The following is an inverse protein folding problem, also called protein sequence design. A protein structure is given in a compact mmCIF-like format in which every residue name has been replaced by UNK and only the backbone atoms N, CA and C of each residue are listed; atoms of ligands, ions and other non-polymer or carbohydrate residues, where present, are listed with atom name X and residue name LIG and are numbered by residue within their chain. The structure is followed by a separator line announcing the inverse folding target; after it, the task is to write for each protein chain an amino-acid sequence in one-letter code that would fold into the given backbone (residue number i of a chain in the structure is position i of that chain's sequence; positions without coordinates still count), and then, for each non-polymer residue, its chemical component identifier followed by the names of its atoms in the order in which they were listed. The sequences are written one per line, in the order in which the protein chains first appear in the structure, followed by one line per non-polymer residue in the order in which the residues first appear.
data_IF_068896323521
#
_entry.id   IF_068896323521
#
_cell.length_a   1.000
_cell.length_b   1.000
_cell.length_c   1.000
_cell.angle_alpha   90.00
_cell.angle_beta   90.00
_cell.angle_gamma   90.00
#
_symmetry.space_group_name_H-M   'P 1'
#
loop_
_entity.id
_entity.type
_entity.pdbx_description
1 polymer ?
#
# COMPACT_ATOMS: atom_id res chain seq x y z
N UNK A 1 -46.86 -22.07 55.35
CA UNK A 1 -46.82 -21.00 54.20
C UNK A 1 -45.30 -20.12 54.95
N UNK A 2 -44.51 -20.70 55.79
CA UNK A 2 -43.15 -20.26 55.95
C UNK A 2 -42.23 -21.01 54.91
N UNK A 3 -42.17 -22.36 55.03
CA UNK A 3 -41.37 -23.43 54.60
C UNK A 3 -41.34 -23.17 53.10
N UNK A 4 -42.34 -22.89 52.56
CA UNK A 4 -42.45 -22.67 51.04
C UNK A 4 -41.73 -21.51 50.22
N UNK A 5 -41.81 -20.27 50.91
CA UNK A 5 -40.98 -19.42 50.79
C UNK A 5 -39.29 -19.81 50.74
N UNK A 6 -38.52 -20.15 52.09
CA UNK A 6 -37.21 -20.81 52.37
C UNK A 6 -36.83 -21.30 50.76
N UNK A 7 -37.69 -22.55 50.58
CA UNK A 7 -37.35 -23.12 49.57
C UNK A 7 -37.10 -22.50 48.12
N UNK A 8 -38.06 -21.66 47.68
CA UNK A 8 -37.59 -20.77 46.42
C UNK A 8 -36.79 -19.69 46.21
N UNK A 9 -35.95 -19.76 47.80
CA UNK A 9 -35.07 -18.71 47.95
C UNK A 9 -33.26 -19.71 47.87
N UNK A 10 -34.10 -20.58 48.61
CA UNK A 10 -32.68 -21.94 48.30
C UNK A 10 -32.13 -21.72 46.94
N UNK A 11 -33.74 -22.06 45.94
CA UNK A 11 -33.56 -22.33 44.60
C UNK A 11 -32.33 -21.09 43.99
N UNK A 12 -32.85 -20.33 44.32
CA UNK A 12 -32.55 -18.92 43.63
C UNK A 12 -31.52 -18.49 43.83
N UNK A 13 -30.82 -18.96 44.99
CA UNK A 13 -29.64 -18.73 45.10
C UNK A 13 -28.47 -20.02 44.86
N UNK A 14 -29.27 -20.87 44.39
CA UNK A 14 -28.28 -22.06 43.48
C UNK A 14 -28.32 -21.92 42.07
N UNK A 15 -29.85 -21.19 41.23
CA UNK A 15 -29.42 -20.73 40.07
C UNK A 15 -28.65 -20.04 39.94
N UNK A 16 -28.44 -18.57 40.98
CA UNK A 16 -27.17 -17.95 40.38
C UNK A 16 -26.67 -17.96 41.02
N UNK A 17 -25.89 -19.07 41.80
CA UNK A 17 -24.52 -19.53 42.00
C UNK A 17 -24.09 -20.61 40.44
N UNK A 18 -25.06 -21.16 40.25
CA UNK A 18 -24.99 -22.02 39.04
C UNK A 18 -24.58 -21.16 37.58
N UNK A 19 -24.83 -19.84 37.75
CA UNK A 19 -25.42 -18.86 36.35
C UNK A 19 -23.55 -18.55 36.44
N UNK A 20 -23.39 -17.96 37.83
CA UNK A 20 -22.24 -17.38 38.22
C UNK A 20 -20.70 -18.68 37.89
N UNK A 21 -20.86 -19.65 37.80
CA UNK A 21 -20.16 -21.26 37.40
C UNK A 21 -20.14 -21.40 35.72
N UNK A 22 -20.35 -20.16 35.29
CA UNK A 22 -20.50 -20.21 33.76
C UNK A 22 -19.71 -18.81 33.38
N UNK A 23 -18.08 -18.86 33.66
CA UNK A 23 -17.54 -17.55 33.43
C UNK A 23 -18.01 -17.52 31.95
N UNK A 24 -18.01 -16.01 32.00
CA UNK A 24 -17.83 -15.53 30.19
C UNK A 24 -17.05 -16.48 29.45
N UNK A 25 -17.40 -16.97 28.42
CA UNK A 25 -16.82 -18.20 27.13
C UNK A 25 -15.32 -17.47 27.47
N UNK A 26 -13.88 -17.75 27.53
CA UNK A 26 -12.79 -17.14 27.27
C UNK A 26 -12.83 -16.42 25.78
N UNK A 27 -11.99 -15.34 26.32
CA UNK A 27 -12.36 -14.64 24.94
C UNK A 27 -11.26 -15.38 23.94
N UNK A 28 -11.81 -15.55 22.84
CA UNK A 28 -10.83 -16.54 22.22
C UNK A 28 -10.04 -15.30 21.21
N UNK A 29 -9.05 -15.22 21.57
CA UNK A 29 -8.03 -14.60 20.54
C UNK A 29 -8.11 -14.79 19.19
N UNK A 30 -8.69 -13.49 18.68
CA UNK A 30 -8.83 -13.85 17.16
C UNK A 30 -7.42 -14.49 16.33
N UNK A 31 -7.61 -15.53 15.62
CA UNK A 31 -6.56 -16.35 15.24
C UNK A 31 -5.99 -15.15 14.29
N UNK A 32 -4.60 -15.74 13.26
CA UNK A 32 -4.11 -15.53 12.56
C UNK A 32 -4.81 -15.27 11.15
N UNK A 33 -5.36 -16.30 10.74
CA UNK A 33 -6.38 -16.84 9.96
C UNK A 33 -7.42 -15.90 9.73
N UNK A 34 -8.21 -15.32 10.92
CA UNK A 34 -9.28 -14.75 10.83
C UNK A 34 -8.79 -12.74 10.70
N UNK A 35 -7.66 -12.73 11.11
CA UNK A 35 -7.11 -11.45 10.86
C UNK A 35 -6.79 -10.82 9.33
N UNK A 36 -6.41 -12.37 8.63
CA UNK A 36 -6.10 -12.46 7.22
C UNK A 36 -7.47 -12.07 6.67
N UNK A 37 -8.84 -13.10 7.03
CA UNK A 37 -10.34 -13.17 6.73
C UNK A 37 -10.83 -11.36 6.69
N UNK A 38 -10.04 -11.11 7.61
CA UNK A 38 -10.85 -9.50 8.19
C UNK A 38 -10.09 -8.33 6.89
N UNK A 39 -9.07 -8.86 6.94
CA UNK A 39 -7.78 -7.71 6.08
C UNK A 39 -8.79 -8.16 4.25
N UNK A 40 -8.93 -9.27 4.15
CA UNK A 40 -9.25 -9.74 2.69
C UNK A 40 -10.91 -8.89 2.44
N UNK A 41 -12.15 -8.83 3.55
CA UNK A 41 -13.32 -8.29 3.68
C UNK A 41 -13.11 -6.71 3.35
N UNK A 42 -12.11 -6.62 4.26
CA UNK A 42 -11.98 -4.94 4.56
C UNK A 42 -11.33 -4.56 3.29
N UNK A 43 -10.65 -5.18 2.55
CA UNK A 43 -9.87 -4.74 1.31
C UNK A 43 -11.14 -4.38 0.03
N UNK A 44 -12.09 -5.67 0.16
CA UNK A 44 -13.24 -5.71 -0.78
C UNK A 44 -13.82 -4.85 -0.10
N UNK A 45 -14.56 -4.42 0.90
CA UNK A 45 -15.31 -3.26 0.89
C UNK A 45 -14.58 -1.29 0.34
N UNK A 46 -12.91 -1.41 1.02
CA UNK A 46 -12.55 -0.20 0.53
C UNK A 46 -12.49 -0.04 -0.62
N UNK A 47 -12.42 -1.09 -2.24
CA UNK A 47 -12.16 -0.90 -3.13
C UNK A 47 -14.05 -0.55 -3.60
N UNK A 48 -14.63 -0.89 -3.30
CA UNK A 48 -16.08 -0.13 -3.02
C UNK A 48 -16.47 0.87 -2.66
N UNK A 49 -15.97 1.34 -1.82
CA UNK A 49 -16.24 2.94 -0.99
C UNK A 49 -14.79 3.86 -1.51
N UNK A 50 -13.96 3.69 -1.60
CA UNK A 50 -12.67 4.32 -1.14
C UNK A 50 -12.23 4.57 -2.92
N UNK A 51 -11.64 6.03 -3.33
CA UNK A 51 -11.36 6.27 -4.41
C UNK A 51 -9.75 5.72 -4.24
N UNK A 52 -9.15 4.94 -5.08
CA UNK A 52 -7.71 4.53 -4.98
C UNK A 52 -6.49 5.14 -5.51
N UNK A 53 -5.39 5.70 -5.80
CA UNK A 53 -4.59 5.75 -6.67
C UNK A 53 -3.73 5.59 -7.21
N UNK A 54 -4.88 4.90 -8.72
CA UNK A 54 -4.22 3.76 -9.36
C UNK A 54 -3.26 4.29 -10.58
N UNK A 55 -2.07 4.63 -10.36
CA UNK A 55 -0.79 4.91 -11.25
C UNK A 55 0.32 3.99 -10.81
N UNK A 56 0.95 3.38 -11.57
CA UNK A 56 1.76 2.30 -11.20
C UNK A 56 2.69 2.41 -10.60
N UNK A 57 3.59 4.24 -10.59
CA UNK A 57 4.67 4.82 -10.16
C UNK A 57 4.11 5.13 -8.53
N UNK A 58 3.60 5.19 -8.73
CA UNK A 58 2.75 5.55 -7.29
C UNK A 58 2.86 4.26 -6.23
N UNK A 59 1.88 2.88 -6.60
CA UNK A 59 1.81 1.55 -6.13
C UNK A 59 2.94 1.17 -6.11
N UNK A 60 3.83 0.92 -7.16
CA UNK A 60 4.65 -0.05 -7.14
C UNK A 60 6.08 0.97 -6.20
N UNK A 61 6.16 2.72 -6.11
CA UNK A 61 7.16 2.64 -4.93
C UNK A 61 6.41 2.83 -3.86
N UNK A 62 5.72 3.03 -3.06
CA UNK A 62 4.84 2.30 -1.82
C UNK A 62 4.68 0.51 -1.47
N UNK A 63 4.63 0.11 -2.49
CA UNK A 63 4.93 -1.31 -2.74
C UNK A 63 6.48 -2.04 -2.61
N UNK A 64 7.34 -1.41 -2.84
CA UNK A 64 8.73 -1.42 -2.69
C UNK A 64 9.75 -0.54 -1.68
N UNK A 65 8.88 0.62 -1.06
CA UNK A 65 9.01 0.38 0.37
C UNK A 65 8.50 -0.13 1.51
N UNK A 66 7.64 -0.43 0.94
CA UNK A 66 6.95 -1.59 2.11
C UNK A 66 7.76 -2.92 2.10
N UNK A 67 8.02 -3.52 1.16
CA UNK A 67 8.83 -4.48 0.77
C UNK A 67 10.41 -4.53 1.58
N UNK A 68 10.91 -3.74 0.99
CA UNK A 68 12.37 -3.62 2.13
C UNK A 68 12.10 -3.22 3.10
N UNK A 69 11.43 -2.80 4.04
CA UNK A 69 11.27 -2.85 5.66
C UNK A 69 10.79 -4.06 5.82
N UNK A 70 10.04 -4.84 4.79
CA UNK A 70 9.98 -6.36 5.06
C UNK A 70 10.69 -7.20 5.43
N UNK A 71 11.57 -7.11 4.52
CA UNK A 71 12.78 -7.69 4.52
C UNK A 71 14.23 -7.18 5.85
N UNK A 72 14.05 -6.27 6.38
CA UNK A 72 14.21 -5.64 7.56
C UNK A 72 13.62 -6.70 8.60
N UNK A 73 12.24 -6.52 8.93
CA UNK A 73 11.81 -7.64 9.55
C UNK A 73 12.06 -8.71 10.11
N UNK A 74 12.44 -9.41 8.56
CA UNK A 74 12.96 -10.99 8.71
C UNK A 74 11.25 -12.09 8.82
N UNK A 75 10.53 -11.87 10.21
CA UNK A 75 9.65 -12.85 10.41
C UNK A 75 8.40 -12.19 10.17
N UNK A 76 8.03 -12.44 8.94
CA UNK A 76 6.88 -11.99 8.21
C UNK A 76 5.68 -12.92 8.59
N UNK A 77 4.69 -12.42 9.05
CA UNK A 77 3.49 -13.54 9.81
C UNK A 77 2.40 -13.28 8.50
N UNK A 78 2.28 -12.25 8.52
CA UNK A 78 1.07 -11.56 7.08
C UNK A 78 1.34 -11.77 5.41
N UNK A 79 0.91 -12.01 4.66
CA UNK A 79 0.53 -11.11 3.42
C UNK A 79 0.03 -9.55 3.52
N UNK A 80 1.56 -8.94 3.41
CA UNK A 80 1.45 -7.46 3.31
C UNK A 80 1.29 -7.18 2.21
N UNK A 81 0.44 -6.08 1.83
CA UNK A 81 -0.24 -5.40 0.99
C UNK A 81 -0.37 -3.98 1.23
N UNK A 82 0.34 -2.89 0.60
CA UNK A 82 0.16 -1.47 0.64
C UNK A 82 -0.90 -0.58 -0.19
N UNK A 83 -1.32 0.12 0.18
CA UNK A 83 -2.27 0.62 -0.67
C UNK A 83 -2.39 2.15 -0.50
N UNK A 84 -2.84 2.96 -1.66
CA UNK A 84 -2.86 4.90 -1.33
C UNK A 84 -4.38 4.97 -1.99
N UNK A 85 -4.94 5.83 -0.99
CA UNK A 85 -6.20 5.93 -0.77
C UNK A 85 -6.44 7.54 -1.54
N UNK A 86 -7.37 8.00 -2.67
CA UNK A 86 -7.18 9.42 -2.66
C UNK A 86 -7.61 10.66 -1.81
N UNK A 87 -7.10 10.63 -0.89
CA UNK A 87 -7.94 11.83 0.33
C UNK A 87 -6.94 12.36 0.81
N UNK A 88 -7.32 13.73 1.55
CA UNK A 88 -6.10 14.96 1.44
C UNK A 88 -5.82 14.95 2.95
N UNK A 89 -6.61 14.24 3.83
CA UNK A 89 -6.44 14.14 4.94
C UNK A 89 -4.94 13.60 4.74
N UNK A 90 -4.12 13.75 6.49
CA UNK A 90 -2.70 13.67 6.72
C UNK A 90 -3.06 12.17 7.35
N UNK A 91 -3.40 11.19 6.59
CA UNK A 91 -3.34 9.42 7.70
C UNK A 91 -2.66 8.31 6.82
N UNK A 92 -2.31 7.42 7.56
CA UNK A 92 -1.90 6.32 7.00
C UNK A 92 -2.59 5.20 8.18
N UNK A 93 -3.08 3.81 8.15
CA UNK A 93 -3.63 3.07 8.92
C UNK A 93 -3.05 1.54 8.58
N UNK A 94 -2.64 0.71 9.23
CA UNK A 94 -3.23 -0.60 9.27
C UNK A 94 -4.33 -1.50 9.68
N UNK A 95 -4.32 -2.45 9.30
CA UNK A 95 -5.43 -3.32 9.50
C UNK A 95 -4.76 -4.74 9.70
N UNK A 96 -5.83 -5.18 10.34
CA UNK A 96 -4.96 -6.52 10.79
C UNK A 96 -5.40 -7.75 9.67
N UNK A 97 -4.19 -8.05 9.66
CA UNK A 97 -3.97 -9.34 8.32
C UNK A 97 -2.78 -8.79 7.54
N UNK A 98 -2.19 -7.85 7.50
CA UNK A 98 -1.33 -7.45 6.70
C UNK A 98 -2.01 -6.06 5.87
N UNK A 99 -2.66 -5.48 5.50
CA UNK A 99 -2.89 -4.20 4.76
C UNK A 99 -2.73 -3.15 4.92
N UNK A 100 -1.84 -1.96 4.35
CA UNK A 100 -1.47 -0.79 5.28
C UNK A 100 -2.32 0.16 3.87
N UNK A 101 -2.91 1.33 4.70
CA UNK A 101 -3.52 1.99 3.54
C UNK A 101 -2.70 3.42 3.51
N UNK A 102 -2.19 4.17 2.64
CA UNK A 102 -1.77 5.35 3.27
C UNK A 102 -2.53 6.49 2.61
N UNK A 103 -3.22 7.64 3.14
CA UNK A 103 -3.78 8.60 2.33
C UNK A 103 -2.55 9.29 1.04
N UNK A 104 -3.26 9.89 0.20
CA UNK A 104 -2.06 10.76 -0.58
C UNK A 104 -2.38 12.26 -0.18
N UNK A 105 -2.91 12.59 0.80
CA UNK A 105 -2.57 14.10 1.87
C UNK A 105 -1.53 13.74 2.52
N UNK A 106 -1.07 12.17 3.22
CA UNK A 106 0.08 11.83 3.89
C UNK A 106 1.56 12.39 3.00
N UNK A 107 1.45 11.56 2.00
CA UNK A 107 2.37 11.93 0.82
C UNK A 107 2.62 12.77 0.30
N UNK A 108 1.78 13.80 0.49
CA UNK A 108 1.71 15.17 0.12
C UNK A 108 2.29 15.89 0.77
N UNK A 109 2.76 15.60 2.56
CA UNK A 109 2.79 16.30 3.79
C UNK A 109 4.59 16.05 3.88
N UNK A 110 4.79 14.68 3.32
CA UNK A 110 6.32 14.15 3.90
C UNK A 110 7.54 14.99 3.50
N UNK A 111 8.20 15.61 4.13
CA UNK A 111 9.21 15.80 3.22
C UNK A 111 10.20 14.86 2.35
N UNK A 112 10.64 13.53 3.10
CA UNK A 112 11.37 12.49 2.48
C UNK A 112 10.60 11.19 2.51
N UNK A 113 11.43 10.51 1.19
CA UNK A 113 11.00 9.08 1.44
C UNK A 113 11.64 8.04 2.72
N UNK A 114 12.17 8.59 3.64
CA UNK A 114 12.93 8.39 4.80
C UNK A 114 11.60 8.41 5.81
N UNK A 115 10.88 9.71 5.56
CA UNK A 115 9.70 9.98 6.74
C UNK A 115 8.50 9.12 6.06
N UNK A 116 8.01 8.92 4.91
CA UNK A 116 6.85 8.16 4.71
C UNK A 116 7.52 6.63 4.99
N UNK A 117 8.48 6.43 4.70
CA UNK A 117 9.01 5.05 5.37
C UNK A 117 8.85 5.05 6.89
N UNK A 118 9.41 5.95 7.42
CA UNK A 118 9.43 5.99 9.45
C UNK A 118 7.68 5.41 9.36
N UNK A 119 6.81 6.08 8.87
CA UNK A 119 4.79 5.61 9.16
C UNK A 119 4.54 4.18 8.98
N UNK A 120 5.28 3.67 7.16
CA UNK A 120 4.82 2.48 6.84
C UNK A 120 5.94 1.32 7.89
N UNK A 121 7.03 1.71 8.73
CA UNK A 121 7.50 0.94 9.47
C UNK A 121 6.90 0.60 10.67
N UNK A 122 5.75 1.77 10.96
CA UNK A 122 5.11 1.72 12.46
C UNK A 122 3.88 1.24 12.12
N UNK A 123 3.21 1.33 10.92
CA UNK A 123 1.90 0.52 10.35
C UNK A 123 2.56 -1.18 10.36
N UNK A 124 3.52 -1.35 10.05
CA UNK A 124 4.36 -2.43 9.63
C UNK A 124 4.20 -3.24 11.49
N UNK A 125 4.97 -2.59 12.33
CA UNK A 125 4.87 -3.56 13.80
C UNK A 125 3.84 -3.25 14.66
N UNK A 126 2.27 -2.31 13.92
CA UNK A 126 1.02 -2.57 14.91
C UNK A 126 0.68 -3.74 14.26
N UNK A 127 1.02 -4.54 13.23
CA UNK A 127 0.52 -5.46 12.49
C UNK A 127 0.87 -6.70 12.92
N UNK A 128 2.56 -6.77 12.69
CA UNK A 128 3.40 -7.73 13.32
C UNK A 128 3.53 -8.31 14.69
N UNK A 129 3.02 -7.06 15.39
CA UNK A 129 2.97 -7.49 17.16
C UNK A 129 1.79 -7.70 17.38
N UNK A 130 0.76 -7.97 16.79
CA UNK A 130 -0.94 -8.20 16.82
C UNK A 130 -1.75 -6.99 17.85
N UNK A 131 -1.16 -6.08 17.77
CA UNK A 131 -1.96 -4.95 18.75
C UNK A 131 -3.18 -4.66 18.59
N UNK A 132 -3.85 -4.92 17.23
CA UNK A 132 -5.22 -5.37 16.97
C UNK A 132 -6.47 -6.24 17.58
N UNK A 133 -5.38 -7.36 17.84
CA UNK A 133 -5.72 -8.51 18.48
C UNK A 133 -5.78 -8.34 20.03
N UNK A 134 -4.71 -7.02 20.20
CA UNK A 134 -5.40 -7.38 22.32
C UNK A 134 -5.95 -6.22 22.42
N UNK A 135 -6.38 -5.46 21.42
CA UNK A 135 -7.73 -4.42 21.72
C UNK A 135 -9.00 -4.54 21.49
N UNK A 136 -9.19 -6.11 21.03
CA UNK A 136 -10.40 -6.79 20.82
C UNK A 136 -10.53 -8.04 21.93
N UNK A 137 -11.70 -7.77 22.90
CA UNK A 137 -12.25 -8.68 23.57
C UNK A 137 -13.90 -9.40 22.79
N UNK A 138 -13.75 -8.48 21.60
CA UNK A 138 -15.29 -8.80 20.54
C UNK A 138 -15.01 -10.39 19.95
N UNK A 139 -16.18 -10.52 19.83
CA UNK A 139 -16.40 -11.32 18.34
C UNK A 139 -15.79 -10.89 16.81
N UNK A 140 -15.42 -11.78 16.31
CA UNK A 140 -14.96 -11.65 14.62
C UNK A 140 -15.40 -10.49 14.36
N UNK A 141 -17.11 -10.53 13.97
CA UNK A 141 -17.40 -10.12 13.58
C UNK A 141 -17.33 -8.17 13.87
N UNK A 142 -17.35 -8.54 15.19
CA UNK A 142 -18.02 -6.92 15.89
C UNK A 142 -15.93 -6.59 15.38
N UNK A 143 -14.92 -6.52 15.35
CA UNK A 143 -13.82 -6.24 15.10
C UNK A 143 -13.76 -5.58 13.48
N UNK A 144 -14.38 -6.35 12.41
CA UNK A 144 -14.69 -6.42 11.27
C UNK A 144 -15.15 -4.62 11.45
N UNK A 145 -16.80 -4.80 12.07
CA UNK A 145 -17.75 -3.93 11.94
C UNK A 145 -16.79 -2.49 12.77
N UNK A 146 -16.11 -2.72 13.61
CA UNK A 146 -15.90 -1.67 14.00
C UNK A 146 -14.13 -1.21 13.74
N UNK A 147 -13.43 -2.27 12.80
CA UNK A 147 -12.11 -1.44 11.71
C UNK A 147 -12.80 -0.80 10.49
N UNK A 148 -13.92 -1.71 9.94
CA UNK A 148 -14.88 -0.83 8.94
C UNK A 148 -15.40 0.39 9.61
N UNK A 149 -16.04 0.36 10.40
CA UNK A 149 -16.86 1.76 10.97
C UNK A 149 -15.66 2.75 11.10
N UNK A 150 -14.86 2.83 11.69
CA UNK A 150 -13.78 3.87 12.16
C UNK A 150 -13.04 4.27 10.71
N UNK A 151 -12.40 3.78 9.90
CA UNK A 151 -11.90 3.70 9.03
C UNK A 151 -12.87 4.45 7.43
N UNK A 152 -13.81 3.56 7.44
CA UNK A 152 -14.57 4.34 6.31
C UNK A 152 -16.13 5.17 6.57
N UNK A 153 -15.64 5.59 7.88
CA UNK A 153 -16.60 6.60 8.46
C UNK A 153 -16.45 8.16 7.88
N UNK A 154 -15.29 8.19 7.60
CA UNK A 154 -15.61 9.41 7.01
C UNK A 154 -16.12 9.66 5.47
N UNK A 155 -16.33 8.54 4.99
CA UNK A 155 -16.78 7.94 3.52
C UNK A 155 -18.04 7.75 3.92
N UNK A 156 -18.61 7.53 4.67
CA UNK A 156 -20.16 6.93 5.10
C UNK A 156 -20.99 7.91 5.58
N UNK A 157 -20.17 9.23 5.75
CA UNK A 157 -21.31 10.50 6.32
C UNK A 157 -21.17 10.46 7.60
N UNK A 158 -21.94 11.46 7.97
CA UNK A 158 -21.80 11.94 9.74
C UNK A 158 -22.86 10.91 10.09
N UNK A 159 -23.92 9.91 9.61
CA UNK A 159 -24.88 9.33 10.36
C UNK A 159 -24.18 7.67 10.86
N UNK A 160 -22.92 7.85 9.92
CA UNK A 160 -22.32 6.42 10.09
C UNK A 160 -21.75 6.59 11.59
N UNK A 161 -21.08 8.05 11.97
CA UNK A 161 -20.56 8.05 13.00
C UNK A 161 -21.37 8.21 14.22
N UNK A 162 -22.60 7.99 14.35
CA UNK A 162 -23.59 7.94 15.36
C UNK A 162 -23.68 7.15 16.38
N UNK A 163 -23.89 7.09 17.44
CA UNK A 163 -23.58 5.98 18.26
C UNK A 163 -22.74 4.99 18.70
N UNK A 164 -22.47 3.74 18.08
CA UNK A 164 -21.59 2.31 18.33
C UNK A 164 -20.60 3.18 17.74
N UNK A 165 -20.08 3.38 16.49
CA UNK A 165 -18.73 3.71 15.61
C UNK A 165 -18.23 4.88 16.30
N UNK A 166 -18.77 5.70 17.17
CA UNK A 166 -17.85 6.76 18.27
C UNK A 166 -16.98 6.05 19.62
N UNK A 167 -18.26 5.27 19.63
CA UNK A 167 -17.21 4.68 20.98
C UNK A 167 -16.41 3.72 20.82
N UNK A 168 -16.63 3.26 19.49
CA UNK A 168 -15.16 2.13 19.09
C UNK A 168 -14.11 3.12 18.40
N UNK A 169 -14.61 4.12 18.27
CA UNK A 169 -12.78 5.13 17.88
C UNK A 169 -11.76 4.84 18.80
N UNK A 170 -12.77 4.97 19.72
CA UNK A 170 -12.12 5.22 22.01
C UNK A 170 -11.50 4.10 21.75
N UNK A 171 -11.89 2.94 21.35
CA UNK A 171 -11.45 1.64 21.34
C UNK A 171 -10.25 1.27 20.69
N UNK A 172 -10.22 1.52 19.73
CA UNK A 172 -9.47 1.28 18.71
C UNK A 172 -8.27 2.30 18.69
N UNK A 173 -7.87 3.51 19.91
CA UNK A 173 -7.26 4.25 20.11
C UNK A 173 -5.95 3.19 20.67
N UNK A 174 -4.64 2.98 20.03
CA UNK A 174 -3.59 2.06 20.18
C UNK A 174 -2.87 3.17 21.86
N UNK A 175 -3.01 2.33 22.84
CA UNK A 175 -2.33 2.38 24.18
C UNK A 175 -0.83 2.70 23.85
N UNK A 176 -0.67 3.51 25.10
CA UNK A 176 0.67 4.68 24.98
C UNK A 176 1.97 3.33 25.21
N UNK A 177 1.95 1.90 25.57
CA UNK A 177 2.78 0.98 25.43
C UNK A 177 3.02 0.69 24.20
N UNK A 178 1.81 0.18 23.13
CA UNK A 178 1.96 0.22 22.04
C UNK A 178 2.60 1.17 20.66
N UNK A 179 1.98 2.04 21.17
CA UNK A 179 2.60 3.42 20.30
C UNK A 179 4.55 3.09 20.31
N UNK A 180 4.87 3.21 21.86
CA UNK A 180 5.86 2.96 22.43
C UNK A 180 7.18 2.10 21.67
N UNK A 181 6.00 0.41 21.62
CA UNK A 181 6.83 -0.29 20.93
C UNK A 181 6.95 0.01 19.31
N UNK A 182 5.59 0.15 18.72
CA UNK A 182 5.29 0.85 17.10
C UNK A 182 6.69 1.38 16.92
N UNK A 183 6.97 2.83 17.55
CA UNK A 183 7.89 3.47 17.68
C UNK A 183 9.56 2.69 17.70
N UNK A 184 10.04 2.26 18.74
CA UNK A 184 11.32 1.53 19.23
C UNK A 184 11.68 0.60 17.80
N UNK A 185 10.59 -0.23 17.58
CA UNK A 185 10.80 -1.55 16.30
C UNK A 185 10.64 -0.94 15.20
N UNK A 186 9.65 -0.03 15.18
CA UNK A 186 9.84 0.65 13.70
C UNK A 186 10.79 1.20 13.23
N UNK A 187 11.79 2.42 14.32
CA UNK A 187 12.98 3.19 13.95
C UNK A 187 14.32 2.05 13.61
N UNK A 188 14.14 1.02 14.17
CA UNK A 188 15.15 -0.18 13.98
C UNK A 188 14.68 -0.71 12.93
N UNK A 189 13.52 -1.24 12.61
CA UNK A 189 13.19 -1.82 11.23
C UNK A 189 13.80 -0.85 9.85
N UNK A 190 13.83 0.66 10.23
CA UNK A 190 13.87 1.65 9.02
C UNK A 190 15.01 1.51 9.03
N UNK A 191 16.30 1.69 10.16
CA UNK A 191 17.71 1.44 9.85
C UNK A 191 18.32 0.25 9.16
N UNK A 192 17.98 -0.99 9.20
CA UNK A 192 17.90 -2.20 9.18
C UNK A 192 18.04 -1.86 7.47
N UNK A 193 16.23 -1.46 6.73
CA UNK A 193 16.22 -1.00 5.83
C UNK A 193 17.02 -0.20 4.64
N UNK A 194 17.56 0.77 5.59
CA UNK A 194 18.86 1.35 4.89
C UNK A 194 18.29 3.21 4.83
N UNK A 195 16.93 2.94 5.30
CA UNK A 195 16.26 4.55 5.68
C UNK A 195 17.24 5.30 7.28
N UNK A 196 17.08 6.57 6.56
CA UNK A 196 17.25 7.30 8.12
C UNK A 196 16.06 7.49 9.28
N UNK A 197 16.84 6.76 10.38
CA UNK A 197 15.83 6.85 11.32
C UNK A 197 15.63 8.31 12.17
N UNK A 198 16.45 9.58 11.74
CA UNK A 198 15.59 10.27 11.90
C UNK A 198 14.86 11.25 11.76
N UNK A 199 14.16 10.32 10.48
CA UNK A 199 13.28 11.04 9.67
C UNK A 199 11.68 10.34 10.73
N UNK A 200 11.89 9.44 11.69
CA UNK A 200 10.35 9.03 12.26
C UNK A 200 10.32 10.45 13.49
N UNK A 201 11.47 10.83 14.13
CA UNK A 201 11.67 12.42 14.70
C UNK A 201 11.04 13.08 13.93
N UNK A 202 11.44 13.28 12.64
CA UNK A 202 11.31 14.53 11.96
C UNK A 202 9.59 14.91 10.92
N UNK A 203 8.92 13.63 11.37
CA UNK A 203 7.88 13.30 10.81
C UNK A 203 7.27 13.65 12.68
N UNK A 204 7.23 13.21 13.07
CA UNK A 204 6.22 13.66 14.68
C UNK A 204 6.36 14.96 14.92
N UNK A 205 7.25 15.71 14.59
CA UNK A 205 7.61 16.96 14.65
C UNK A 205 6.76 17.42 13.75
N UNK A 206 6.57 17.04 12.37
CA UNK A 206 5.55 17.69 11.49
C UNK A 206 4.21 17.48 11.94
N UNK A 207 3.68 16.31 12.25
CA UNK A 207 2.78 16.27 13.16
C UNK A 207 2.20 17.11 13.91
N UNK A 208 3.30 17.37 14.97
CA UNK A 208 2.98 18.17 16.41
C UNK A 208 3.40 19.60 15.43
N UNK A 209 3.52 20.14 14.69
CA UNK A 209 3.41 21.18 13.94
C UNK A 209 1.92 21.54 13.34
N UNK A 210 1.51 20.58 12.47
CA UNK A 210 0.60 20.60 12.00
C UNK A 210 -1.05 20.51 12.93
N UNK A 211 -1.05 19.90 14.06
CA UNK A 211 -1.88 20.01 15.51
C UNK A 211 -1.58 21.30 15.80
N UNK A 212 -0.62 22.12 16.13
CA UNK A 212 -0.71 23.41 16.39
C UNK A 212 -1.62 24.53 15.27
N UNK A 213 -0.83 24.45 14.43
CA UNK A 213 -1.53 25.21 13.38
C UNK A 213 -2.93 25.32 12.02
N UNK A 214 -3.21 23.88 12.70
CA UNK A 214 -4.49 23.86 11.97
C UNK A 214 -5.23 23.10 13.78
N UNK A 215 -5.88 23.66 14.52
CA UNK A 215 -6.70 23.03 15.91
C UNK A 215 -7.66 22.38 14.95
N UNK A 216 -8.42 23.07 14.28
CA UNK A 216 -9.93 22.44 13.50
C UNK A 216 -9.59 21.35 12.80
N UNK A 217 -8.78 21.28 12.13
CA UNK A 217 -8.29 20.31 11.09
C UNK A 217 -7.13 19.60 11.22
N UNK A 218 -7.48 18.73 12.49
CA UNK A 218 -6.42 17.91 13.48
C UNK A 218 -5.87 16.88 12.44
N UNK A 219 -4.70 15.83 11.97
CA UNK A 219 -4.24 14.79 11.45
C UNK A 219 -4.83 14.03 11.89
N UNK A 220 -5.62 13.26 10.52
CA UNK A 220 -6.74 12.11 11.05
C UNK A 220 -5.63 11.07 12.12
N UNK A 221 -4.54 11.03 11.27
CA UNK A 221 -3.06 9.93 12.01
C UNK A 221 -3.55 10.04 13.67
N UNK A 222 -3.42 11.02 14.09
CA UNK A 222 -3.36 11.48 15.32
C UNK A 222 -4.51 11.01 16.30
N UNK A 223 -5.98 10.73 15.63
CA UNK A 223 -6.88 10.19 16.50
C UNK A 223 -6.84 8.74 16.57
N UNK A 224 -6.07 7.61 16.08
CA UNK A 224 -5.46 6.44 16.30
C UNK A 224 -4.01 6.03 17.11
N UNK A 225 -3.27 7.44 16.57
CA UNK A 225 -1.87 7.31 17.38
C UNK A 225 -1.65 8.24 18.05
N UNK A 226 -2.27 8.54 19.22
CA UNK A 226 -1.81 10.14 20.08
C UNK A 226 -0.70 10.52 20.43
N UNK A 227 -0.04 11.50 19.70
CA UNK A 227 0.69 12.31 19.73
C UNK A 227 1.10 12.96 21.08
N UNK A 228 2.16 12.51 21.85
CA UNK A 228 2.69 12.82 23.22
C UNK A 228 4.27 13.65 23.20
N UNK A 229 4.99 14.41 23.37
CA UNK A 229 6.13 14.92 23.70
C UNK A 229 6.98 14.25 24.40
N UNK A 230 6.30 13.19 25.30
CA UNK A 230 7.29 11.96 25.23
C UNK A 230 7.82 11.01 24.47
N UNK A 231 6.73 10.56 23.79
CA UNK A 231 7.05 9.81 22.37
C UNK A 231 8.10 10.44 21.66
N UNK A 232 8.31 11.38 21.74
CA UNK A 232 9.37 12.56 20.89
C UNK A 232 10.49 11.98 21.38
N UNK A 233 10.92 12.50 22.62
CA UNK A 233 11.83 12.32 23.16
C UNK A 233 12.55 10.98 23.41
N UNK A 234 11.41 10.00 23.63
CA UNK A 234 11.85 8.69 23.69
C UNK A 234 12.73 8.39 22.54
N UNK A 235 11.97 8.48 21.67
CA UNK A 235 12.73 7.86 20.30
C UNK A 235 13.26 8.42 19.96
N UNK A 236 13.97 9.67 19.93
CA UNK A 236 15.41 10.74 20.05
C UNK A 236 16.10 9.65 21.08
N UNK A 237 16.00 9.13 21.94
CA UNK A 237 16.98 8.17 23.01
C UNK A 237 17.06 7.08 22.61
N UNK A 238 16.27 6.08 21.76
CA UNK A 238 16.11 5.12 21.34
C UNK A 238 17.40 5.22 20.32
N UNK A 239 17.58 6.28 19.24
CA UNK A 239 18.34 6.11 18.35
C UNK A 239 19.52 6.47 18.64
N UNK A 240 19.77 7.11 19.78
CA UNK A 240 21.14 7.66 20.08
C UNK A 240 21.38 5.70 21.10
N UNK A 241 20.35 5.38 21.76
CA UNK A 241 21.16 4.63 22.82
C UNK A 241 21.33 3.16 21.89
N UNK A 242 20.65 2.49 20.54
CA UNK A 242 20.52 1.88 19.33
C UNK A 242 22.10 2.24 18.74
N UNK A 243 22.58 3.68 18.57
CA UNK A 243 23.57 3.55 17.68
C UNK A 243 23.57 3.99 16.46
N UNK A 244 22.19 4.02 16.50
CA UNK A 244 21.46 4.01 14.63
C UNK A 244 21.98 5.11 14.22
N UNK A 245 22.94 4.99 12.88
CA UNK A 245 23.39 5.88 11.85
C UNK A 245 22.29 6.74 10.93
N UNK A 246 22.83 7.65 10.33
CA UNK A 246 22.22 8.09 9.48
C UNK A 246 22.87 7.31 7.76
N UNK A 247 21.73 6.77 7.02
CA UNK A 247 22.86 5.91 6.19
C UNK A 247 23.18 7.20 4.74
N UNK A 248 24.41 6.40 4.27
CA UNK A 248 25.08 7.65 3.09
C UNK A 248 23.86 7.81 1.89
N UNK A 249 23.35 9.06 2.03
CA UNK A 249 22.25 8.84 0.79
C UNK A 249 23.18 8.08 -0.46
N UNK A 250 22.13 6.99 -0.76
CA UNK A 250 22.90 6.71 -2.09
C UNK A 250 21.86 6.68 -3.57
N UNK A 251 21.00 7.88 -3.75
CA UNK A 251 20.23 7.55 -4.59
C UNK A 251 19.51 9.32 -4.36
N UNK A 252 18.52 9.69 -5.48
CA UNK A 252 17.52 10.82 -5.54
C UNK A 252 16.26 10.30 -4.97
N UNK A 253 15.81 11.12 -4.00
CA UNK A 253 14.67 11.16 -3.53
C UNK A 253 13.50 11.05 -4.42
N UNK A 254 12.98 9.88 -4.41
CA UNK A 254 11.87 9.89 -5.20
C UNK A 254 10.29 10.80 -5.21
N UNK A 255 10.41 10.83 -4.10
CA UNK A 255 9.15 11.56 -3.47
C UNK A 255 8.48 12.98 -4.05
N UNK A 256 9.26 13.57 -3.88
CA UNK A 256 8.94 14.28 -4.80
C UNK A 256 8.60 14.73 -6.61
N UNK A 257 8.77 13.33 -7.02
CA UNK A 257 8.19 13.11 -8.15
C UNK A 257 6.85 12.63 -8.12
N UNK A 258 6.92 11.55 -7.09
CA UNK A 258 5.53 10.77 -6.45
C UNK A 258 4.39 11.59 -6.30
N UNK A 259 4.66 12.83 -5.45
CA UNK A 259 3.66 14.12 -4.85
C UNK A 259 3.34 14.52 -6.15
N UNK A 260 4.28 14.85 -7.58
CA UNK A 260 3.60 14.89 -8.79
C UNK A 260 2.85 14.53 -9.23
N UNK A 261 3.26 13.08 -9.80
CA UNK A 261 2.04 11.80 -9.91
C UNK A 261 0.93 12.35 -9.36
N UNK A 262 0.79 12.59 -8.16
CA UNK A 262 -0.80 12.27 -7.83
C UNK A 262 -1.21 13.58 -7.58
N UNK A 263 -0.81 14.62 -7.54
CA UNK A 263 -1.36 16.12 -8.11
C UNK A 263 -1.91 16.29 -9.13
N UNK A 264 -0.83 15.43 -10.29
CA UNK A 264 -1.82 15.51 -11.88
C UNK A 264 -2.74 14.56 -12.60
N UNK A 265 -2.75 13.24 -10.74
CA UNK A 265 -4.35 12.69 -11.19
C UNK A 265 -5.10 12.97 -10.66
N UNK A 266 -5.00 14.19 -9.52
CA UNK A 266 -6.18 14.93 -8.59
C UNK A 266 -6.71 16.16 -10.32
N UNK A 267 -6.01 16.63 -10.45
CA UNK A 267 -6.01 18.08 -11.47
C UNK A 267 -5.15 18.30 -12.32
N UNK A 268 -4.84 17.87 -13.56
CA UNK A 268 -3.62 17.75 -14.40
C UNK A 268 -3.58 19.20 -14.76
N UNK A 269 -4.90 19.93 -15.32
CA UNK A 269 -4.44 21.46 -15.76
C UNK A 269 -4.50 22.31 -15.02
N UNK A 270 -4.68 22.35 -13.57
CA UNK A 270 -4.23 23.48 -12.63
C UNK A 270 -2.55 22.57 -12.34
N UNK A 271 -2.41 21.72 -12.18
CA UNK A 271 -0.66 21.54 -12.00
C UNK A 271 0.02 21.92 -13.04
N UNK A 272 -0.50 21.44 -14.40
CA UNK A 272 0.33 22.40 -16.02
C UNK A 272 0.34 23.29 -15.63
N UNK A 273 -0.42 24.29 -15.87
CA UNK A 273 -0.54 25.65 -15.37
C UNK A 273 0.26 25.97 -14.61
N UNK A 274 0.38 25.55 -12.90
CA UNK A 274 0.90 25.71 -12.14
C UNK A 274 2.85 25.39 -12.47
N UNK A 275 2.81 24.58 -12.87
CA UNK A 275 4.65 23.99 -13.80
C UNK A 275 4.65 24.91 -14.71
N UNK A 276 3.99 25.69 -15.68
CA UNK A 276 4.51 26.50 -17.10
C UNK A 276 4.53 27.70 -16.25
N UNK A 277 4.13 28.35 -15.15
CA UNK A 277 4.32 29.38 -14.52
C UNK A 277 5.88 29.04 -13.60
N UNK A 278 6.11 28.12 -13.04
CA UNK A 278 6.92 28.07 -11.86
C UNK A 278 8.31 27.61 -13.27
N UNK A 279 7.96 27.18 -14.51
CA UNK A 279 9.02 27.04 -15.46
C UNK A 279 9.45 28.58 -16.08
N UNK A 280 8.35 29.32 -15.86
CA UNK A 280 8.49 30.94 -16.50
C UNK A 280 9.53 31.41 -15.65
N UNK A 281 9.67 31.38 -14.62
CA UNK A 281 9.90 32.04 -13.24
C UNK A 281 11.70 31.32 -13.34
N UNK A 282 12.12 30.73 -13.95
CA UNK A 282 13.50 29.79 -13.73
C UNK A 282 13.67 28.96 -14.90
N UNK A 283 13.80 29.70 -16.08
CA UNK A 283 13.66 28.99 -17.66
C UNK A 283 14.82 27.84 -17.61
N UNK A 284 15.79 28.49 -16.79
CA UNK A 284 16.87 27.55 -17.07
C UNK A 284 17.31 26.19 -16.19
N UNK A 285 16.20 26.14 -14.93
CA UNK A 285 16.09 25.01 -14.24
C UNK A 285 15.38 23.76 -15.45
N UNK A 286 16.52 23.16 -14.86
CA UNK A 286 16.37 21.39 -15.83
C UNK A 286 15.17 20.88 -15.08
N UNK A 287 15.06 20.80 -13.62
CA UNK A 287 13.82 20.74 -12.84
C UNK A 287 12.62 21.01 -13.17
N UNK A 288 12.47 22.07 -13.42
CA UNK A 288 11.32 22.76 -13.86
C UNK A 288 10.62 22.62 -15.22
N UNK A 289 11.76 22.18 -15.77
CA UNK A 289 11.52 21.95 -17.27
C UNK A 289 10.72 20.38 -17.71
N UNK A 290 11.64 19.46 -16.63
CA UNK A 290 11.25 18.23 -16.59
C UNK A 290 9.92 17.76 -16.05
N UNK A 291 9.83 18.75 -14.95
CA UNK A 291 8.27 18.64 -14.05
C UNK A 291 7.45 19.17 -15.01
N UNK A 292 7.49 20.55 -15.73
CA UNK A 292 6.21 20.50 -16.79
C UNK A 292 6.26 19.41 -18.15
N UNK A 293 7.59 18.70 -18.07
CA UNK A 293 7.57 17.66 -19.54
C UNK A 293 6.53 17.06 -18.89
N UNK A 294 6.53 16.35 -17.99
CA UNK A 294 5.61 15.09 -16.73
C UNK A 294 4.11 15.79 -17.20
N UNK A 295 4.12 17.16 -16.38
CA UNK A 295 2.76 17.23 -17.11
C UNK A 295 2.47 17.15 -18.49
N UNK A 296 3.07 18.04 -19.19
CA UNK A 296 2.51 17.60 -20.43
C UNK A 296 2.07 16.22 -20.76
N UNK A 297 2.98 14.97 -20.24
CA UNK A 297 2.85 13.27 -20.81
C UNK A 297 1.09 12.95 -19.81
N UNK A 298 0.91 13.85 -18.96
CA UNK A 298 -0.11 13.89 -18.08
C UNK A 298 -1.61 13.81 -18.73
N UNK A 299 -0.97 14.97 -19.43
CA UNK A 299 -2.65 15.94 -20.11
C UNK A 299 -2.51 15.35 -21.74
N UNK A 300 -1.56 14.15 -21.82
CA UNK A 300 -1.54 13.99 -23.48
C UNK A 300 -1.10 14.75 -24.90
N UNK A 301 -0.06 15.69 -24.07
CA UNK A 301 0.86 16.81 -24.68
C UNK A 301 1.61 16.06 -25.12
N UNK A 302 1.97 14.78 -25.72
CA UNK A 302 2.86 14.07 -25.99
C UNK A 302 4.28 14.99 -27.19
N UNK A 303 3.91 15.62 -27.93
CA UNK A 303 5.18 16.27 -28.49
C UNK A 303 5.97 17.23 -27.79
N UNK A 304 5.19 18.12 -27.21
CA UNK A 304 5.45 19.10 -26.09
C UNK A 304 5.79 18.41 -24.68
N UNK A 305 5.73 17.28 -24.09
CA UNK A 305 5.92 16.74 -23.54
C UNK A 305 8.10 16.23 -23.76
N UNK A 306 7.84 15.83 -25.07
CA UNK A 306 8.66 14.95 -25.49
C UNK A 306 9.91 16.15 -25.66
N UNK A 307 10.03 17.15 -26.28
CA UNK A 307 10.74 18.58 -26.37
C UNK A 307 11.13 18.72 -25.38
N UNK A 308 10.59 19.14 -24.25
CA UNK A 308 10.97 19.32 -22.64
C UNK A 308 11.77 18.17 -21.89
N UNK A 309 11.03 16.87 -21.87
CA UNK A 309 11.87 15.65 -21.71
C UNK A 309 13.12 15.75 -22.40
N UNK A 310 13.62 15.38 -23.89
CA UNK A 310 14.66 15.58 -24.24
C UNK A 310 15.88 16.78 -23.92
N UNK A 311 15.21 17.98 -23.95
CA UNK A 311 16.25 18.87 -23.16
C UNK A 311 16.51 19.11 -21.47
N UNK A 312 15.59 18.53 -20.81
CA UNK A 312 15.93 17.88 -19.17
C UNK A 312 16.32 16.80 -18.91
N UNK A 313 17.03 15.77 -20.15
CA UNK A 313 17.90 14.86 -20.00
C UNK A 313 19.13 15.29 -20.34
N UNK A 314 19.30 16.49 -20.99
CA UNK A 314 20.72 17.03 -21.55
C UNK A 314 21.41 17.82 -19.93
N UNK A 315 20.51 17.77 -19.18
CA UNK A 315 21.08 18.62 -17.86
C UNK A 315 22.39 17.74 -17.12
N UNK A 316 23.00 18.51 -16.15
CA UNK A 316 24.19 18.46 -15.15
C UNK A 316 23.89 18.60 -14.21
N UNK A 317 23.87 18.11 -13.19
CA UNK A 317 23.25 16.73 -12.74
C UNK A 317 22.30 15.98 -13.59
N UNK A 318 22.01 14.84 -13.98
CA UNK A 318 21.56 14.19 -14.84
C UNK A 318 19.55 13.79 -13.85
N UNK A 319 19.10 13.93 -14.51
CA UNK A 319 17.40 13.94 -13.56
C UNK A 319 17.47 12.29 -13.64
N UNK A 320 17.08 12.00 -12.46
CA UNK A 320 16.86 10.85 -12.30
C UNK A 320 15.25 10.49 -12.66
N UNK A 321 15.32 8.86 -13.68
CA UNK A 321 14.10 8.69 -14.10
C UNK A 321 13.47 9.28 -15.74
N UNK A 322 14.47 10.03 -16.20
CA UNK A 322 14.12 11.43 -17.34
C UNK A 322 13.89 9.81 -18.61
N UNK A 323 15.04 9.04 -18.16
CA UNK A 323 15.47 8.02 -19.42
C UNK A 323 13.75 7.01 -19.41
N UNK A 324 13.19 6.99 -18.36
CA UNK A 324 11.91 6.28 -18.13
C UNK A 324 10.85 6.94 -18.81
N UNK A 325 10.85 8.43 -18.30
CA UNK A 325 9.89 9.34 -19.02
C UNK A 325 10.04 9.55 -20.55
N UNK A 326 11.12 9.76 -20.90
CA UNK A 326 11.36 9.49 -22.43
C UNK A 326 10.79 8.49 -22.70
N UNK A 327 11.47 7.09 -22.41
CA UNK A 327 10.69 6.06 -23.24
C UNK A 327 9.33 5.85 -23.26
N UNK A 328 8.35 6.45 -22.31
CA UNK A 328 6.77 6.47 -22.41
C UNK A 328 6.56 7.29 -23.28
N UNK A 329 6.82 8.80 -23.64
CA UNK A 329 6.72 9.92 -24.11
C UNK A 329 6.92 9.13 -25.48
N UNK A 330 8.22 8.54 -25.99
CA UNK A 330 8.71 7.89 -27.37
C UNK A 330 7.27 6.61 -27.91
N UNK A 331 6.95 6.10 -26.53
CA UNK A 331 5.76 4.73 -27.31
C UNK A 331 4.65 5.92 -27.67
N UNK A 332 4.22 6.77 -27.02
CA UNK A 332 3.12 7.38 -27.41
C UNK A 332 3.26 8.39 -28.87
N UNK A 333 4.67 9.18 -29.21
CA UNK A 333 5.17 9.33 -30.39
C UNK A 333 5.36 8.66 -31.47
N UNK A 334 5.57 7.17 -31.33
CA UNK A 334 5.74 6.01 -32.33
C UNK A 334 7.44 5.93 -32.72
N UNK A 335 8.02 6.47 -31.73
CA UNK A 335 9.52 6.60 -31.73
C UNK A 335 10.24 5.25 -31.01
N UNK A 336 9.65 4.34 -31.53
CA UNK A 336 10.44 3.45 -31.06
C UNK A 336 11.49 2.87 -30.44
N UNK A 337 12.44 3.44 -31.52
CA UNK A 337 13.89 2.73 -31.40
C UNK A 337 14.38 3.38 -30.09
N UNK A 338 14.04 5.00 -30.08
CA UNK A 338 14.65 6.27 -29.18
C UNK A 338 13.99 5.21 -27.98
N UNK A 339 12.75 5.08 -28.12
CA UNK A 339 11.83 3.98 -26.81
C UNK A 339 13.06 2.90 -26.06
N UNK A 340 13.57 2.31 -26.93
CA UNK A 340 14.07 1.07 -26.24
C UNK A 340 15.49 1.97 -26.14
N UNK A 341 16.00 2.26 -26.78
CA UNK A 341 17.50 2.77 -26.61
C UNK A 341 16.90 3.97 -24.88
N UNK A 342 16.42 3.99 -24.40
CA UNK A 342 15.80 5.02 -23.28
C UNK A 342 15.96 4.14 -22.12
N UNK A 343 14.55 2.79 -22.29
CA UNK A 343 14.57 1.90 -21.72
C UNK A 343 15.78 1.33 -21.12
N UNK A 344 16.73 0.78 -22.15
CA UNK A 344 17.95 0.40 -21.74
C UNK A 344 19.13 1.32 -20.99
N UNK A 345 18.93 2.35 -21.06
CA UNK A 345 19.76 3.03 -20.32
C UNK A 345 19.63 3.42 -19.11
N UNK A 346 18.21 2.78 -18.83
CA UNK A 346 18.13 3.30 -16.90
C UNK A 346 18.01 1.38 -16.56
N UNK A 347 17.32 0.58 -17.11
CA UNK A 347 18.16 -0.84 -16.71
C UNK A 347 19.30 -1.37 -16.51
N UNK A 348 20.08 -0.28 -17.47
CA UNK A 348 22.02 -0.56 -17.30
C UNK A 348 22.48 -0.16 -15.50
N UNK A 349 20.77 0.71 -14.93
CA UNK A 349 21.63 1.85 -13.91
C UNK A 349 20.35 0.90 -12.75
N UNK A 350 19.19 0.41 -12.95
CA UNK A 350 18.21 -0.21 -12.13
C UNK A 350 17.14 -1.37 -12.71
N UNK A 351 18.64 -2.22 -12.75
CA UNK A 351 18.04 -3.84 -13.69
C UNK A 351 16.83 -4.29 -12.95
N UNK A 352 16.49 -3.76 -12.04
CA UNK A 352 15.24 -4.52 -11.11
C UNK A 352 14.10 -3.55 -11.07
N UNK A 353 13.81 -2.46 -11.77
CA UNK A 353 13.24 -1.67 -11.61
C UNK A 353 11.67 -2.12 -12.47
N UNK A 354 10.92 -2.30 -11.51
CA UNK A 354 9.19 -2.95 -12.13
C UNK A 354 8.55 -1.87 -12.97
N UNK A 355 8.64 -0.57 -12.97
CA UNK A 355 7.96 0.23 -13.70
C UNK A 355 8.55 0.32 -15.30
N UNK A 356 9.77 0.05 -14.97
CA UNK A 356 10.22 1.06 -16.50
C UNK A 356 10.17 -0.74 -17.10
N UNK A 357 10.23 -2.44 -16.24
CA UNK A 357 9.64 -3.37 -17.22
C UNK A 357 8.39 -3.53 -17.82
N UNK A 358 7.82 -2.90 -16.64
CA UNK A 358 6.13 -2.56 -17.73
C UNK A 358 6.18 -1.54 -18.72
N UNK A 359 6.79 -0.71 -18.64
CA UNK A 359 6.59 0.29 -19.95
C UNK A 359 7.82 -0.35 -20.99
N UNK A 360 8.51 -1.06 -20.90
CA UNK A 360 9.06 -1.72 -21.99
C UNK A 360 8.24 -2.95 -22.58
N UNK A 361 7.33 -3.68 -21.42
CA UNK A 361 6.12 -4.62 -21.98
C UNK A 361 5.48 -4.41 -23.08
N UNK A 362 4.61 -2.94 -22.47
CA UNK A 362 3.82 -2.14 -22.92
C UNK A 362 4.48 -1.51 -24.95
N UNK A 363 6.16 -1.21 -24.87
CA UNK A 363 6.49 -0.98 -26.37
C UNK A 363 6.68 -2.14 -26.81
N UNK A 364 6.68 -3.55 -26.66
CA UNK A 364 6.73 -4.55 -27.33
C UNK A 364 5.19 -4.97 -27.34
N UNK A 365 4.34 -4.53 -27.04
CA UNK A 365 3.18 -4.72 -27.37
C UNK A 365 2.49 -4.22 -28.42
N UNK A 366 2.46 -2.76 -28.58
CA UNK A 366 2.71 -1.73 -29.62
C UNK A 366 3.44 -2.58 -31.00
N UNK A 367 3.97 -2.59 -30.91
CA UNK A 367 5.34 -3.82 -31.74
C UNK A 367 5.40 -4.74 -32.24
N UNK A 368 3.75 -5.36 -31.53
CA UNK A 368 3.31 -6.83 -31.47
C UNK A 368 4.24 -8.12 -31.26
N UNK A 369 5.21 -7.54 -30.64
CA UNK A 369 6.02 -8.57 -30.27
C UNK A 369 6.14 -8.86 -28.49
N UNK A 370 4.72 -9.51 -28.89
CA UNK A 370 4.23 -10.53 -27.44
C UNK A 370 5.14 -11.37 -26.87
N UNK A 371 6.01 -12.14 -27.68
CA UNK A 371 6.96 -12.68 -26.44
C UNK A 371 7.59 -11.84 -25.60
N UNK A 372 8.55 -10.77 -26.47
CA UNK A 372 9.39 -10.01 -25.50
C UNK A 372 8.77 -9.39 -24.81
N UNK A 373 7.32 -8.75 -24.85
CA UNK A 373 6.02 -8.42 -23.98
C UNK A 373 6.35 -9.76 -22.48
N UNK A 374 5.74 -10.71 -22.72
CA UNK A 374 5.93 -11.30 -21.59
C UNK A 374 7.09 -11.75 -20.95
N UNK A 375 8.28 -11.68 -21.13
CA UNK A 375 9.19 -11.71 -20.78
C UNK A 375 9.50 -10.41 -20.05
N UNK A 376 9.29 -9.39 -20.18
CA UNK A 376 9.38 -7.91 -19.72
C UNK A 376 8.73 -7.91 -18.44
N UNK A 377 7.03 -8.39 -18.54
CA UNK A 377 6.11 -8.25 -17.41
C UNK A 377 6.51 -9.63 -16.76
N UNK A 378 7.26 -10.57 -16.64
CA UNK A 378 7.82 -12.03 -15.84
C UNK A 378 8.26 -11.47 -15.33
N UNK A 379 9.72 -10.33 -15.37
CA UNK A 379 9.86 -9.54 -14.71
C UNK A 379 9.10 -8.46 -13.93
N UNK A 380 8.51 -7.76 -14.16
CA UNK A 380 7.63 -7.06 -13.46
C UNK A 380 6.96 -7.79 -12.36
N UNK A 381 6.43 -9.07 -12.58
CA UNK A 381 5.96 -10.01 -11.36
C UNK A 381 7.08 -10.29 -10.39
N UNK A 382 8.46 -10.60 -11.22
CA UNK A 382 9.72 -10.64 -9.80
C UNK A 382 9.78 -10.03 -9.10
N UNK A 383 9.56 -8.67 -9.42
CA UNK A 383 10.23 -7.83 -8.74
C UNK A 383 9.15 -7.03 -7.81
N UNK A 384 7.76 -7.38 -8.26
CA UNK A 384 6.53 -6.68 -7.76
C UNK A 384 5.48 -8.29 -7.27
N UNK A 385 5.60 -8.96 -7.27
CA UNK A 385 4.78 -10.25 -7.20
C UNK A 385 3.22 -9.84 -6.61
N UNK A 386 3.00 -9.21 -5.80
CA UNK A 386 1.91 -8.58 -4.85
C UNK A 386 1.12 -7.59 -5.96
N UNK A 387 1.95 -7.26 -6.82
CA UNK A 387 1.17 -5.99 -7.54
C UNK A 387 -0.16 -7.00 -9.01
N UNK A 388 -0.84 -6.64 -8.95
CA UNK A 388 -2.05 -7.27 -9.72
C UNK A 388 -1.95 -6.94 -11.33
N UNK A 389 -1.49 -5.73 -11.53
CA UNK A 389 -1.61 -5.80 -12.83
C UNK A 389 -0.55 -6.50 -14.10
N UNK A 390 0.91 -6.99 -12.76
CA UNK A 390 2.09 -7.34 -13.50
C UNK A 390 1.39 -9.05 -14.53
N UNK A 391 0.37 -9.94 -13.35
CA UNK A 391 -0.15 -10.66 -13.94
C UNK A 391 -1.18 -10.46 -15.12
N UNK A 392 -1.85 -9.11 -14.74
CA UNK A 392 -2.71 -9.05 -15.76
C UNK A 392 -2.44 -8.72 -17.37
N UNK A 393 -1.49 -8.34 -17.48
CA UNK A 393 -0.62 -8.15 -18.83
C UNK A 393 0.19 -9.29 -19.03
N UNK A 394 0.36 -9.89 -18.10
CA UNK A 394 0.94 -11.45 -18.30
C UNK A 394 -0.28 -12.19 -19.03
N UNK A 395 -1.41 -12.12 -18.70
CA UNK A 395 -2.36 -13.07 -19.18
C UNK A 395 -2.85 -12.55 -20.67
N UNK A 396 -2.79 -11.19 -20.85
CA UNK A 396 -3.24 -10.45 -22.18
C UNK A 396 -1.86 -10.56 -23.19
N UNK A 397 -0.88 -10.82 -22.35
CA UNK A 397 0.49 -11.18 -23.84
C UNK A 397 0.29 -12.47 -24.23
N UNK A 398 0.07 -13.67 -23.28
CA UNK A 398 -0.30 -14.63 -23.70
C UNK A 398 -1.63 -15.24 -24.02
N UNK A 399 -2.55 -14.37 -24.23
CA UNK A 399 -3.60 -14.39 -25.18
C UNK A 399 -3.57 -13.87 -26.73
N UNK A 400 -2.83 -13.18 -26.76
CA UNK A 400 -1.98 -12.75 -28.04
C UNK A 400 -1.26 -13.65 -28.78
N UNK A 401 -0.35 -14.22 -27.83
CA UNK A 401 0.05 -15.75 -28.31
C UNK A 401 -0.43 -16.41 -28.80
N UNK A 402 -1.83 -16.99 -28.37
CA UNK A 402 -2.56 -18.01 -28.80
C UNK A 402 -2.33 -19.09 -27.58
N UNK A 403 -1.78 -18.54 -26.59
CA UNK A 403 -1.94 -19.90 -25.09
C UNK A 403 -2.54 -19.51 -24.11
N UNK A 404 -4.10 -19.72 -24.50
CA UNK A 404 -5.15 -19.50 -23.26
C UNK A 404 -4.84 -19.99 -22.33
N UNK A 405 -4.21 -21.24 -21.91
CA UNK A 405 -4.25 -22.03 -20.35
C UNK A 405 -3.35 -21.13 -19.94
N UNK A 406 -2.24 -20.56 -19.92
CA UNK A 406 -1.36 -19.60 -19.58
C UNK A 406 -2.21 -18.58 -19.54
N UNK A 407 -2.51 -17.86 -20.49
CA UNK A 407 -3.33 -16.73 -20.23
C UNK A 407 -4.59 -16.43 -19.17
N UNK A 408 -5.43 -17.80 -18.81
CA UNK A 408 -5.84 -17.78 -17.73
C UNK A 408 -5.43 -17.88 -16.64
N UNK A 409 -4.32 -18.45 -16.74
CA UNK A 409 -3.91 -18.70 -15.20
C UNK A 409 -3.28 -17.10 -14.59
N UNK A 410 -2.63 -16.42 -15.75
CA UNK A 410 -2.13 -15.42 -15.47
C UNK A 410 -3.12 -14.38 -14.77
N UNK A 411 -4.58 -14.34 -15.51
CA UNK A 411 -5.70 -13.73 -15.23
C UNK A 411 -6.04 -14.07 -13.69
N UNK A 412 -6.04 -15.08 -12.91
CA UNK A 412 -6.68 -15.80 -12.08
C UNK A 412 -5.61 -15.40 -11.04
N UNK A 413 -4.19 -15.32 -11.36
CA UNK A 413 -3.43 -14.68 -10.28
C UNK A 413 -3.53 -13.02 -10.12
N UNK A 414 -4.04 -12.53 -11.50
CA UNK A 414 -4.45 -11.34 -11.12
C UNK A 414 -5.63 -11.03 -10.40
N UNK A 415 -6.59 -11.74 -9.94
CA UNK A 415 -8.09 -11.78 -9.46
C UNK A 415 -7.78 -12.15 -7.89
N UNK A 416 -6.92 -13.44 -7.75
CA UNK A 416 -6.36 -13.73 -6.36
C UNK A 416 -5.91 -11.98 -5.88
N UNK A 417 -4.41 -11.49 -6.46
CA UNK A 417 -4.31 -10.12 -5.92
C UNK A 417 -5.28 -9.08 -5.81
N UNK A 418 -6.57 -9.30 -6.45
CA UNK A 418 -7.66 -8.22 -6.19
C UNK A 418 -8.99 -8.56 -5.15
N UNK A 419 -8.47 -9.91 -4.33
CA UNK A 419 -9.31 -10.71 -3.77
C UNK A 419 -10.81 -10.87 -4.19
N UNK A 420 -11.08 -10.93 -5.55
CA UNK A 420 -11.77 -11.72 -6.91
C UNK A 420 -11.76 -13.12 -6.33
N UNK A 421 -11.88 -13.66 -5.33
CA UNK A 421 -11.94 -15.26 -5.20
C UNK A 421 -12.47 -16.01 -6.00
N UNK A 422 -13.74 -15.99 -6.20
CA UNK A 422 -14.35 -16.79 -7.42
C UNK A 422 -14.14 -16.22 -9.11
N UNK A 423 -13.89 -15.32 -9.38
CA UNK A 423 -12.81 -15.23 -10.68
C UNK A 423 -12.10 -15.83 -10.81
N UNK A 424 -11.53 -15.99 -9.97
CA UNK A 424 -10.01 -16.73 -9.64
C UNK A 424 -10.33 -18.26 -10.30
N UNK A 425 -11.01 -18.17 -9.31
CA UNK A 425 -11.34 -20.27 -9.20
C UNK A 425 -11.86 -20.48 -10.98
N UNK A 426 -12.93 -19.83 -11.30
CA UNK A 426 -13.37 -19.99 -12.91
C UNK A 426 -12.40 -19.60 -14.28
N UNK A 427 -11.07 -18.61 -13.84
CA UNK A 427 -10.07 -18.78 -14.55
C UNK A 427 -8.83 -19.99 -14.48
N UNK A 428 -8.94 -20.48 -13.30
CA UNK A 428 -8.13 -21.58 -12.97
C UNK A 428 -8.41 -22.80 -14.05
N UNK A 429 -10.09 -23.17 -13.30
CA UNK A 429 -11.22 -24.09 -14.07
C UNK A 429 -10.53 -24.13 -15.17
N UNK A 430 -11.01 -22.81 -16.32
CA UNK A 430 -10.41 -22.37 -17.26
C UNK A 430 -9.05 -22.77 -18.15
N UNK A 431 -8.48 -22.35 -17.40
CA UNK A 431 -6.68 -22.32 -17.37
C UNK A 431 -6.55 -24.32 -17.48
N UNK A 432 -7.04 -24.71 -16.56
CA UNK A 432 -7.39 -26.53 -16.85
C UNK A 432 -7.50 -27.34 -17.62
N UNK A 433 -8.45 -26.35 -18.04
CA UNK A 433 -9.60 -27.36 -19.51
C UNK A 433 -8.14 -27.66 -20.89
N UNK A 434 -6.98 -26.61 -20.64
CA UNK A 434 -6.51 -26.15 -21.90
C UNK A 434 -5.13 -27.20 -21.82
N UNK A 435 -5.02 -28.32 -20.78
CA UNK A 435 -4.13 -29.14 -20.13
C UNK A 435 -4.61 -30.84 -20.49
N UNK A 436 -3.93 -31.86 -20.54
CA UNK A 436 -4.27 -32.73 -20.81
C UNK A 436 -4.60 -33.14 -18.79
N UNK A 437 -5.88 -34.58 -19.01
CA UNK A 437 -6.09 -34.88 -17.53
C UNK A 437 -4.97 -35.29 -16.51
N UNK A 438 -3.73 -35.86 -17.29
CA UNK A 438 -2.96 -36.30 -16.36
C UNK A 438 -1.43 -35.57 -16.36
N UNK A 439 -1.64 -34.61 -17.03
CA UNK A 439 -0.82 -33.44 -17.07
C UNK A 439 -0.21 -32.66 -15.58
N UNK A 440 1.34 -32.90 -15.40
CA UNK A 440 1.70 -32.31 -14.31
C UNK A 440 1.32 -30.33 -13.95
N UNK A 441 0.79 -30.19 -15.26
CA UNK A 441 0.05 -29.03 -15.08
C UNK A 441 -1.19 -28.54 -14.58
N UNK A 442 -2.09 -29.42 -14.89
CA UNK A 442 -3.04 -29.75 -15.02
C UNK A 442 -3.68 -30.01 -13.60
N UNK A 443 -2.64 -30.72 -12.83
CA UNK A 443 -2.53 -31.27 -11.12
C UNK A 443 -2.39 -30.01 -10.67
N UNK A 444 -1.23 -29.24 -10.68
CA UNK A 444 -0.87 -27.91 -10.40
C UNK A 444 -1.92 -26.72 -10.05
N UNK A 445 -2.31 -26.55 -10.92
CA UNK A 445 -3.56 -26.03 -10.91
C UNK A 445 -5.41 -26.35 -10.51
N UNK A 446 -5.41 -28.06 -10.49
CA UNK A 446 -6.62 -28.52 -9.76
C UNK A 446 -6.51 -28.42 -8.22
N UNK A 447 -5.20 -28.23 -7.71
CA UNK A 447 -4.58 -28.57 -6.49
C UNK A 447 -4.46 -26.60 -6.07
N UNK A 448 -4.13 -25.82 -6.55
CA UNK A 448 -4.38 -24.43 -6.51
C UNK A 448 -5.79 -24.04 -6.10
N UNK A 449 -6.38 -24.62 -7.01
CA UNK A 449 -8.04 -24.75 -7.18
C UNK A 449 -8.99 -24.99 -5.40
N UNK A 450 -8.48 -26.23 -5.33
CA UNK A 450 -8.65 -26.91 -4.02
C UNK A 450 -7.88 -26.10 -2.68
N UNK A 451 -7.03 -26.02 -2.75
CA UNK A 451 -6.51 -25.05 -1.34
C UNK A 451 -7.65 -23.34 -1.66
N UNK A 452 -7.46 -22.67 -2.57
CA UNK A 452 -8.02 -21.34 -2.78
C UNK A 452 -9.83 -21.85 -2.18
N UNK A 453 -10.51 -23.31 -2.81
CA UNK A 453 -12.17 -23.07 -1.58
C UNK A 453 -11.24 -23.93 -0.20
N UNK A 454 -10.61 -24.12 -0.06
CA UNK A 454 -10.30 -24.58 1.72
C UNK A 454 -9.85 -23.36 2.11
N UNK A 455 -9.08 -22.75 1.59
CA UNK A 455 -8.67 -21.51 2.69
C UNK A 455 -9.75 -20.21 2.75
N UNK A 456 -10.75 -19.91 1.92
CA UNK A 456 -11.82 -18.90 1.51
C UNK A 456 -13.23 -19.10 2.60
#
# INVERSE_FOLDING_TARGET
MWITLHRLAVLSVIACLAAASFGPPPAHAVSQQEEIRISREFRKEARRRLKFVEDPEVELYVDGMGRRILEAVGNIRYPYRFFVIQDDSMNAFAVPGGSIFLHSGLIQRVETSDELASVIAHEIVHINARHFASLSSSSDATMLVGVLGVFLAPVLGPAALAGPAVAMTRQLEFSRQMEEQADNLGVGYLARAGYDPQAAVDFMNRLYRERILNPVGRPRYLLTHPLTDKRIDNLEASIRVLGLKRPRFRGVDEIQRVKLVIELRKDPEAVVERLRKARDKRPQSAMATYSLGIGYAATGRWIRARDLLERAARSEPAIPNVDRDLGRVYIHTQEFAKAHAAFERILKRKPDDPVTHLYRGQLFEKESRFRQAVRSYLRVRQFAPSWPEGARRLGHAYRKLNQPGKAHYYLAHSYLLRDETGKAIDSLARAAEHYEPDSPRRQVIEDEIAAIRAGG
#
